data_IF_584588920104
#
_entry.id   IF_584588920104
#
_cell.length_a   1.000
_cell.length_b   1.000
_cell.length_c   1.000
_cell.angle_alpha   90.00
_cell.angle_beta   90.00
_cell.angle_gamma   90.00
#
_symmetry.space_group_name_H-M   'P 1'
#
loop_
_entity.id
_entity.type
_entity.pdbx_description
1 polymer ?
#
# COMPACT_ATOMS: atom_id res chain seq x y z
N UNK A 1 -13.51 10.65 8.41
CA UNK A 1 -12.11 9.98 8.81
C UNK A 1 -11.47 8.87 7.57
N UNK A 2 -10.62 8.86 7.01
CA UNK A 2 -9.56 8.15 6.17
C UNK A 2 -8.91 7.26 6.79
N UNK A 3 -9.33 5.63 5.59
CA UNK A 3 -8.87 4.22 5.97
C UNK A 3 -7.88 4.33 4.65
N UNK A 4 -6.81 4.03 5.28
CA UNK A 4 -5.08 3.73 4.49
C UNK A 4 -5.20 1.68 4.55
N UNK A 5 -5.08 1.71 3.08
CA UNK A 5 -5.17 0.04 3.10
C UNK A 5 -4.50 -0.49 2.27
N UNK A 6 -3.53 -1.17 2.46
CA UNK A 6 -2.16 -1.73 1.08
C UNK A 6 -2.56 -2.75 1.00
N UNK A 7 -3.20 -3.86 -0.11
CA UNK A 7 -3.49 -5.13 0.44
C UNK A 7 -2.46 -5.53 -1.23
N UNK A 8 -1.76 -6.94 -1.16
CA UNK A 8 -1.09 -8.07 -1.91
C UNK A 8 -2.44 -8.08 -2.67
N UNK A 9 -1.96 -7.95 -4.21
CA UNK A 9 -3.80 -8.26 -5.19
C UNK A 9 -3.27 -9.60 -5.67
N UNK A 10 -2.29 -10.57 -5.28
CA UNK A 10 -2.40 -12.01 -5.12
C UNK A 10 -3.13 -12.69 -4.44
N UNK A 11 -2.34 -12.50 -3.28
CA UNK A 11 -3.67 -13.04 -2.12
C UNK A 11 -4.49 -12.75 -1.80
N UNK A 12 -4.65 -10.87 -1.73
CA UNK A 12 -6.02 -10.61 -1.01
C UNK A 12 -5.40 -10.35 0.11
N UNK A 13 -4.07 -10.74 1.15
CA UNK A 13 -3.65 -10.40 2.23
C UNK A 13 -3.70 -8.73 2.77
N UNK A 14 -4.31 -8.85 3.12
CA UNK A 14 -4.17 -6.95 3.86
C UNK A 14 -2.68 -6.70 4.98
N UNK A 15 -1.67 -6.26 4.15
CA UNK A 15 -0.10 -5.67 4.78
C UNK A 15 -0.48 -4.95 5.32
N UNK A 16 -1.21 -3.73 5.50
CA UNK A 16 -1.05 -2.76 6.32
C UNK A 16 -2.23 -2.58 6.06
N UNK A 17 -2.45 -1.53 7.21
CA UNK A 17 -4.10 -0.66 7.42
C UNK A 17 -4.31 0.04 8.89
N UNK A 18 -4.64 1.17 8.15
CA UNK A 18 -4.71 2.60 9.33
C UNK A 18 -5.85 3.03 8.91
N UNK A 19 -6.47 4.10 10.41
CA UNK A 19 -7.57 4.89 10.39
C UNK A 19 -6.81 5.96 10.80
N UNK A 20 -7.31 7.29 10.37
CA UNK A 20 -7.05 8.35 10.66
C UNK A 20 -8.11 9.41 10.53
N UNK A 21 -7.67 10.40 10.86
CA UNK A 21 -8.83 12.05 10.66
C UNK A 21 -8.08 12.58 9.22
N UNK A 22 -6.57 12.25 9.17
CA UNK A 22 -5.82 12.90 7.97
C UNK A 22 -5.33 11.80 7.68
N UNK A 23 -4.49 11.86 6.36
CA UNK A 23 -4.13 10.85 5.75
C UNK A 23 -2.63 11.89 4.51
N UNK A 24 -1.66 11.97 5.61
CA UNK A 24 -0.68 12.86 5.07
C UNK A 24 0.57 11.99 4.62
N UNK A 25 1.33 12.46 3.36
CA UNK A 25 2.23 11.65 2.92
C UNK A 25 3.78 10.67 3.54
N UNK A 26 3.75 11.50 4.91
CA UNK A 26 4.89 10.64 5.92
C UNK A 26 3.87 9.45 6.42
N UNK A 27 2.59 9.17 6.67
CA UNK A 27 2.11 8.14 6.97
C UNK A 27 2.43 7.50 6.10
N UNK A 28 1.72 7.65 4.87
CA UNK A 28 2.03 6.46 3.48
C UNK A 28 3.17 6.20 3.61
N UNK A 29 4.49 6.77 3.76
CA UNK A 29 5.78 6.48 3.95
C UNK A 29 6.00 5.35 4.64
N UNK A 30 5.38 6.07 5.78
CA UNK A 30 5.77 4.94 7.38
C UNK A 30 5.05 3.90 7.11
N UNK A 31 3.85 3.30 6.33
CA UNK A 31 3.42 2.21 6.03
C UNK A 31 4.26 1.67 5.25
N UNK A 32 4.72 2.02 4.34
CA UNK A 32 5.60 1.62 3.35
C UNK A 32 6.25 0.72 3.81
N UNK A 33 7.55 1.84 5.17
CA UNK A 33 9.11 0.70 5.76
C UNK A 33 8.19 -0.03 6.51
N UNK A 34 7.14 -0.14 7.03
CA UNK A 34 6.76 -0.83 7.79
C UNK A 34 6.27 -2.70 6.96
N UNK A 35 5.85 -2.56 5.72
CA UNK A 35 5.48 -3.25 4.65
C UNK A 35 6.98 -4.06 4.03
N UNK A 36 7.59 -3.13 3.81
CA UNK A 36 9.31 -3.82 3.24
C UNK A 36 9.74 -4.31 4.25
N UNK A 37 9.91 -3.86 5.26
CA UNK A 37 10.39 -4.80 6.76
C UNK A 37 10.08 -5.97 6.75
N UNK A 38 9.04 -5.85 7.51
CA UNK A 38 7.70 -7.30 7.86
C UNK A 38 7.55 -7.90 6.71
N UNK A 39 7.68 -7.76 5.65
CA UNK A 39 7.34 -8.85 4.29
C UNK A 39 7.76 -8.82 2.95
N UNK A 40 8.39 -7.70 2.81
CA UNK A 40 9.64 -7.90 1.88
C UNK A 40 10.91 -8.09 2.04
N UNK A 41 11.19 -7.93 2.61
CA UNK A 41 13.11 -7.84 3.08
C UNK A 41 12.48 -9.25 4.00
N UNK A 42 12.01 -9.70 5.00
CA UNK A 42 11.34 -11.15 5.61
C UNK A 42 11.78 -12.54 4.48
N UNK A 43 10.90 -11.90 3.73
CA UNK A 43 10.72 -13.17 2.86
C UNK A 43 12.09 -12.91 1.26
N UNK A 44 13.33 -12.27 1.70
CA UNK A 44 13.93 -11.85 0.70
C UNK A 44 13.59 -11.57 -0.38
N UNK A 45 12.35 -10.96 -1.09
CA UNK A 45 11.94 -11.03 -2.57
C UNK A 45 12.80 -10.10 -3.38
N UNK A 46 14.00 -9.18 -2.83
CA UNK A 46 14.86 -8.64 -3.72
C UNK A 46 15.46 -8.90 -3.97
N UNK A 47 16.05 -10.14 -3.75
CA UNK A 47 17.26 -11.24 -3.89
C UNK A 47 16.75 -12.58 -4.85
N UNK A 48 15.55 -12.74 -4.44
CA UNK A 48 14.81 -13.57 -5.51
C UNK A 48 14.77 -12.87 -6.73
N UNK A 49 14.73 -11.94 -7.15
CA UNK A 49 14.20 -11.11 -7.97
C UNK A 49 13.19 -10.56 -8.64
N UNK A 50 11.86 -10.85 -7.61
CA UNK A 50 10.79 -10.54 -7.43
C UNK A 50 10.73 -8.96 -7.64
N UNK A 51 9.99 -8.62 -8.61
CA UNK A 51 9.95 -7.00 -9.38
C UNK A 51 8.26 -6.50 -8.17
N UNK A 52 7.90 -6.13 -7.55
CA UNK A 52 7.01 -5.59 -6.90
C UNK A 52 6.74 -3.96 -7.58
N UNK A 53 5.07 -4.04 -8.23
CA UNK A 53 4.40 -2.74 -8.57
C UNK A 53 3.54 -2.22 -7.65
N UNK A 54 3.73 -0.94 -7.54
CA UNK A 54 2.87 -0.37 -6.51
C UNK A 54 1.72 0.48 -7.21
N UNK A 55 0.51 0.34 -6.82
CA UNK A 55 -0.77 0.59 -7.46
C UNK A 55 -1.81 1.23 -6.53
N UNK A 56 -1.89 2.82 -6.60
CA UNK A 56 -2.59 3.67 -6.27
C UNK A 56 -4.25 4.57 -6.60
N UNK A 57 -4.31 4.85 -6.18
CA UNK A 57 -5.74 5.66 -6.27
C UNK A 57 -4.89 7.27 -6.58
N UNK A 58 -4.05 7.52 -7.06
CA UNK A 58 -3.71 8.98 -7.46
C UNK A 58 -4.02 10.20 -6.81
N UNK A 59 -4.30 10.06 -5.28
CA UNK A 59 -3.55 10.90 -4.28
C UNK A 59 -2.93 11.35 -3.93
N UNK A 60 -3.01 12.85 -3.89
CA UNK A 60 -1.67 13.81 -3.87
C UNK A 60 -0.76 13.49 -2.98
N UNK A 61 -1.53 12.62 -1.90
CA UNK A 61 -0.28 12.02 -0.91
C UNK A 61 0.61 10.80 -1.58
N UNK A 62 0.21 10.44 -2.31
CA UNK A 62 0.84 9.11 -2.67
C UNK A 62 1.97 9.57 -4.19
N UNK A 63 1.94 11.09 -4.98
CA UNK A 63 2.22 11.30 -5.73
C UNK A 63 3.47 12.14 -5.41
N UNK A 64 3.77 12.40 -4.17
CA UNK A 64 4.40 13.68 -3.82
C UNK A 64 6.21 12.95 -3.84
N UNK A 65 6.95 13.67 -4.82
CA UNK A 65 8.52 13.68 -5.29
C UNK A 65 9.10 12.65 -3.58
N UNK A 66 9.04 13.04 -2.52
CA UNK A 66 9.65 11.75 -1.44
C UNK A 66 8.67 10.66 -1.46
N UNK A 67 7.58 10.53 -1.66
CA UNK A 67 7.00 8.79 -1.82
C UNK A 67 7.74 8.27 -3.19
N UNK A 68 7.45 9.00 -4.51
CA UNK A 68 8.42 8.36 -5.40
C UNK A 68 9.95 8.63 -5.19
N UNK A 69 10.72 9.49 -4.61
CA UNK A 69 11.79 9.00 -4.47
C UNK A 69 12.40 7.54 -3.33
N UNK A 70 11.15 7.68 -2.38
CA UNK A 70 11.36 6.29 -1.32
C UNK A 70 10.97 5.31 -1.84
N UNK A 71 10.23 5.07 -3.11
CA UNK A 71 10.06 4.09 -4.23
C UNK A 71 11.54 3.46 -5.04
N UNK A 72 11.80 4.43 -5.18
CA UNK A 72 12.83 4.27 -6.21
C UNK A 72 13.94 4.08 -4.84
N UNK A 73 13.97 4.24 -4.08
CA UNK A 73 15.59 4.21 -3.54
C UNK A 73 15.38 3.16 -2.49
N UNK A 74 14.28 2.10 -2.59
CA UNK A 74 13.67 0.58 -2.61
C UNK A 74 13.76 -0.18 -3.56
N UNK A 75 13.91 -0.14 -4.71
CA UNK A 75 13.88 -0.84 -6.36
C UNK A 75 12.27 -1.24 -6.01
N UNK A 76 11.12 0.05 -5.51
CA UNK A 76 9.79 -0.50 -5.54
C UNK A 76 9.50 0.21 -7.10
N UNK A 77 10.14 -0.42 -7.99
CA UNK A 77 9.53 0.20 -9.26
C UNK A 77 8.75 -0.23 -10.19
N UNK A 78 7.53 0.45 -10.97
CA UNK A 78 6.44 0.46 -11.74
C UNK A 78 7.49 -0.87 -12.92
N UNK A 79 6.96 -2.29 -12.80
CA UNK A 79 6.62 -3.03 -14.11
C UNK A 79 6.74 -4.36 -13.81
N UNK A 80 6.18 -5.26 -14.03
CA UNK A 80 5.78 -7.18 -13.43
C UNK A 80 6.90 -7.70 -12.58
N UNK A 81 6.46 -8.31 -11.76
CA UNK A 81 5.23 -9.36 -11.10
C UNK A 81 4.93 -9.38 -9.62
N UNK A 82 4.15 -8.62 -9.09
CA UNK A 82 3.98 -8.73 -7.33
C UNK A 82 3.13 -7.58 -7.37
N UNK A 83 1.82 -7.08 -7.62
CA UNK A 83 1.08 -5.71 -7.48
C UNK A 83 0.33 -5.81 -5.85
N UNK A 84 0.56 -4.62 -5.81
CA UNK A 84 0.09 -3.99 -4.47
C UNK A 84 -0.92 -2.85 -4.52
N UNK A 85 -2.00 -2.75 -4.13
CA UNK A 85 -3.26 -2.17 -4.61
C UNK A 85 -2.90 -0.85 -3.30
N UNK A 86 -3.06 0.24 -3.25
CA UNK A 86 -3.19 1.28 -2.37
C UNK A 86 -4.71 1.86 -2.40
N UNK A 87 -6.12 1.53 -1.85
CA UNK A 87 -7.35 2.18 -1.67
C UNK A 87 -7.28 3.48 -0.56
N UNK A 88 -7.58 4.02 -1.06
CA UNK A 88 -8.11 5.97 -0.14
C UNK A 88 -9.28 5.41 -0.10
N UNK A 89 -10.18 4.86 1.18
CA UNK A 89 -11.56 5.19 1.27
C UNK A 89 -11.92 6.67 2.23
N UNK A 90 -12.38 7.18 1.55
CA UNK A 90 -13.33 8.12 2.40
C UNK A 90 -14.57 7.45 2.26
N UNK A 91 -14.55 7.24 3.51
CA UNK A 91 -15.63 7.47 4.42
C UNK A 91 -17.05 8.00 4.42
N UNK A 92 -18.03 7.92 3.31
CA UNK A 92 -19.05 8.48 2.51
C UNK A 92 -20.30 7.01 3.63
N UNK A 93 -20.75 7.78 4.63
CA UNK A 93 -21.42 6.24 5.31
C UNK A 93 -22.49 6.05 4.59
N UNK A 94 -22.46 4.72 4.06
CA UNK A 94 -23.65 3.90 3.40
C UNK A 94 -23.23 2.80 4.01
N UNK A 95 -24.30 2.11 5.35
CA UNK A 95 -24.49 0.65 5.38
C UNK A 95 -23.50 -0.26 5.59
N UNK A 96 -22.54 -0.57 6.40
CA UNK A 96 -22.27 -1.93 6.53
C UNK A 96 -23.46 -2.93 6.69
N UNK A 97 -23.92 -3.62 5.92
CA UNK A 97 -24.92 -4.90 5.95
C UNK A 97 -24.46 -6.10 4.71
N UNK A 98 -23.65 -7.00 4.83
CA UNK A 98 -23.79 -7.91 3.50
C UNK A 98 -22.96 -8.21 3.18
N UNK A 99 -21.70 -8.31 3.15
CA UNK A 99 -20.52 -9.14 2.03
C UNK A 99 -19.11 -9.65 2.81
N UNK A 100 -19.27 -10.34 3.35
CA UNK A 100 -17.90 -11.06 3.08
C UNK A 100 -18.04 -12.38 4.40
N UNK A 101 -19.21 -12.95 3.97
CA UNK A 101 -19.22 -14.55 4.38
C UNK A 101 -19.80 -15.71 3.40
N UNK A 102 -19.37 -16.00 2.39
CA UNK A 102 -19.27 -17.41 1.73
C UNK A 102 -17.66 -17.32 1.06
#
# INVERSE_FOLDING_TARGET
AYILTVIDTFTRFTLHWQVGYTMRTRQVKQAWEEIITDYLQSADLLRKGVHIEVRNDNGPQFGSKIIRAFFEENHLTRFSHIRIHLRKMAMLRASMLSCLQR
#
